data_IF_465744517493
#
_entry.id   IF_465744517493
#
_cell.length_a   1.000
_cell.length_b   1.000
_cell.length_c   1.000
_cell.angle_alpha   90.00
_cell.angle_beta   90.00
_cell.angle_gamma   90.00
#
_symmetry.space_group_name_H-M   'P 1'
#
loop_
_entity.id
_entity.type
_entity.pdbx_description
1 polymer ?
#
# COMPACT_ATOMS: atom_id res chain seq x y z
N UNK A 1 -7.80 -6.05 33.28
CA UNK A 1 -8.14 -7.19 32.41
C UNK A 1 -8.39 -7.09 31.44
N UNK A 2 -8.32 -5.67 30.60
CA UNK A 2 -8.03 -5.65 29.13
C UNK A 2 -7.06 -5.95 28.79
N UNK A 3 -5.87 -5.01 29.16
CA UNK A 3 -4.42 -5.42 28.73
C UNK A 3 -3.64 -6.71 29.11
N UNK A 4 -4.32 -7.35 30.11
CA UNK A 4 -3.49 -8.80 30.37
C UNK A 4 -4.23 -9.89 29.48
N UNK A 5 -5.16 -10.00 29.32
CA UNK A 5 -5.75 -10.96 28.80
C UNK A 5 -6.97 -10.76 27.23
N UNK A 6 -7.33 -9.63 27.02
CA UNK A 6 -7.51 -9.85 25.98
C UNK A 6 -7.09 -8.94 24.89
N UNK A 7 -5.63 -8.39 25.31
CA UNK A 7 -4.76 -8.11 24.04
C UNK A 7 -3.34 -9.06 23.88
N UNK A 8 -3.10 -10.30 24.58
CA UNK A 8 -2.74 -11.07 23.99
C UNK A 8 -3.50 -12.12 23.02
N UNK A 9 -4.40 -12.30 23.68
CA UNK A 9 -5.31 -13.52 22.62
C UNK A 9 -6.02 -13.09 21.21
N UNK A 10 -6.21 -11.51 21.03
CA UNK A 10 -6.42 -10.89 19.99
C UNK A 10 -5.33 -10.23 19.37
N UNK A 11 -4.14 -9.91 19.63
CA UNK A 11 -3.09 -9.54 19.01
C UNK A 11 -2.62 -9.93 17.72
N UNK A 12 -3.26 -11.39 17.32
CA UNK A 12 -2.87 -12.46 16.50
C UNK A 12 -3.52 -11.57 15.39
N UNK A 13 -5.23 -12.11 15.42
CA UNK A 13 -5.63 -11.65 14.19
C UNK A 13 -6.16 -10.13 14.09
N UNK A 14 -5.42 -9.30 15.19
CA UNK A 14 -5.43 -7.84 15.07
C UNK A 14 -4.13 -7.48 13.77
N UNK A 15 -2.74 -7.91 13.96
CA UNK A 15 -2.11 -7.76 13.27
C UNK A 15 -1.91 -8.47 12.16
N UNK A 16 -2.67 -9.10 11.85
CA UNK A 16 -3.25 -9.95 10.42
C UNK A 16 -4.37 -8.81 9.64
N UNK A 17 -4.93 -8.10 10.40
CA UNK A 17 -6.10 -7.31 9.59
C UNK A 17 -5.22 -5.96 9.43
N UNK A 18 -4.45 -5.21 10.16
CA UNK A 18 -3.84 -3.97 10.01
C UNK A 18 -2.40 -4.23 9.12
N UNK A 19 -2.01 -5.41 8.30
CA UNK A 19 -0.98 -5.79 7.68
C UNK A 19 -2.10 -5.74 6.12
N UNK A 20 -3.33 -5.90 6.20
CA UNK A 20 -4.40 -5.77 5.25
C UNK A 20 -4.76 -4.55 4.75
N UNK A 21 -4.86 -3.86 6.02
CA UNK A 21 -5.26 -2.70 5.88
C UNK A 21 -4.11 -1.61 5.27
N UNK A 22 -3.13 -1.74 5.90
CA UNK A 22 -2.06 -0.82 5.48
C UNK A 22 -1.76 -1.04 3.51
N UNK A 23 -2.25 -2.07 3.75
CA UNK A 23 -1.59 -2.42 1.72
C UNK A 23 -3.20 -1.70 0.98
N UNK A 24 -4.06 -1.65 1.72
CA UNK A 24 -5.44 -1.11 1.29
C UNK A 24 -5.25 0.60 1.05
N UNK A 25 -4.92 1.55 2.68
CA UNK A 25 -4.66 2.49 2.85
C UNK A 25 -3.41 2.89 1.49
N UNK A 26 -2.20 2.18 1.16
CA UNK A 26 -1.34 2.52 0.40
C UNK A 26 -2.14 2.71 -1.02
N UNK A 27 -2.96 1.73 -1.42
CA UNK A 27 -3.75 2.12 -2.57
C UNK A 27 -4.38 3.27 -3.01
N UNK A 28 -5.21 3.23 -1.70
CA UNK A 28 -6.26 4.74 -1.61
C UNK A 28 -5.11 6.13 -1.63
N UNK A 29 -4.12 6.16 -0.81
CA UNK A 29 -3.44 7.20 -1.14
C UNK A 29 -2.74 7.20 -1.96
N UNK A 30 -1.87 6.16 -3.01
CA UNK A 30 -1.96 6.28 -4.59
C UNK A 30 -2.78 6.78 -5.74
N UNK A 31 -4.00 6.35 -5.06
CA UNK A 31 -5.14 6.82 -5.95
C UNK A 31 -5.78 7.95 -6.08
N UNK A 32 -6.07 8.24 -4.57
CA UNK A 32 -6.17 9.78 -4.39
C UNK A 32 -5.12 10.45 -5.12
N UNK A 33 -4.11 10.74 -4.81
CA UNK A 33 -2.73 10.95 -5.12
C UNK A 33 -2.93 10.87 -6.73
N UNK A 34 -3.13 9.80 -7.80
CA UNK A 34 -3.25 10.16 -9.10
C UNK A 34 -4.65 10.88 -9.48
N UNK A 35 -5.81 10.44 -8.83
CA UNK A 35 -6.70 11.74 -9.14
C UNK A 35 -6.35 13.08 -8.64
N UNK A 36 -5.54 13.29 -8.27
CA UNK A 36 -4.62 14.89 -8.03
C UNK A 36 -5.05 15.89 -7.18
N UNK A 37 -5.63 14.61 -6.23
CA UNK A 37 -5.86 15.04 -4.43
C UNK A 37 -4.39 14.83 -3.95
N UNK A 38 -2.82 14.53 -4.22
CA UNK A 38 -1.59 14.20 -3.46
C UNK A 38 -1.08 15.17 -3.27
N UNK A 39 -0.02 15.31 -2.60
CA UNK A 39 0.58 16.50 -2.45
C UNK A 39 1.23 16.95 -3.52
N UNK A 40 1.53 18.49 -3.08
CA UNK A 40 1.79 19.70 -4.33
C UNK A 40 3.28 19.32 -4.65
N UNK A 41 3.71 19.83 -6.13
CA UNK A 41 5.18 19.61 -6.09
C UNK A 41 5.97 20.48 -5.43
N UNK A 42 7.12 19.70 -4.83
CA UNK A 42 8.54 18.96 -5.49
C UNK A 42 7.57 17.72 -4.53
N UNK A 43 6.92 17.33 -4.10
CA UNK A 43 7.23 15.82 -3.47
C UNK A 43 6.77 14.99 -4.41
N UNK A 44 7.13 13.80 -4.20
CA UNK A 44 7.45 12.84 -4.90
C UNK A 44 6.10 11.88 -4.52
N UNK A 45 5.12 12.02 -4.80
CA UNK A 45 4.43 10.88 -4.59
C UNK A 45 4.06 9.68 -5.53
N UNK A 46 3.80 8.37 -5.52
CA UNK A 46 3.71 7.42 -6.56
C UNK A 46 2.67 7.32 -7.30
N UNK A 47 1.35 8.17 -7.06
CA UNK A 47 0.36 8.37 -7.62
C UNK A 47 0.34 9.58 -8.69
N UNK A 48 0.80 10.56 -8.28
CA UNK A 48 1.09 11.76 -9.06
C UNK A 48 2.07 11.69 -9.91
N UNK A 49 3.24 10.74 -9.44
CA UNK A 49 4.38 9.95 -10.88
C UNK A 49 3.60 9.18 -11.76
N UNK A 50 2.94 8.80 -11.58
CA UNK A 50 1.71 7.64 -12.61
C UNK A 50 0.79 8.41 -13.19
N UNK A 51 0.21 9.33 -12.47
CA UNK A 51 -1.08 10.80 -13.34
C UNK A 51 0.27 11.43 -14.51
N UNK A 52 0.96 11.90 -13.70
CA UNK A 52 2.38 13.18 -14.70
C UNK A 52 3.20 11.71 -16.03
N UNK A 53 3.28 10.55 -15.58
CA UNK A 53 3.66 9.53 -16.75
C UNK A 53 2.83 9.53 -17.59
N UNK A 54 1.69 9.11 -17.57
CA UNK A 54 0.87 8.88 -18.50
C UNK A 54 1.10 9.89 -19.64
N UNK A 55 1.60 11.17 -19.62
CA UNK A 55 1.89 12.34 -20.51
C UNK A 55 3.24 11.27 -21.81
N UNK A 56 4.06 10.81 -21.07
CA UNK A 56 5.03 10.23 -21.64
C UNK A 56 4.90 8.99 -22.12
N UNK A 57 3.85 7.97 -21.83
CA UNK A 57 3.68 6.72 -22.50
C UNK A 57 4.04 6.49 -23.86
N UNK A 58 4.45 7.07 -24.81
CA UNK A 58 4.13 6.91 -26.33
C UNK A 58 6.09 7.24 -26.34
N UNK A 59 7.04 7.75 -25.35
CA UNK A 59 8.37 8.33 -25.01
C UNK A 59 9.23 7.74 -24.28
N UNK A 60 8.57 7.67 -23.23
CA UNK A 60 9.23 6.93 -21.97
C UNK A 60 8.07 6.03 -20.65
N UNK A 61 7.68 5.30 -21.80
CA UNK A 61 6.45 4.57 -20.56
C UNK A 61 6.86 4.51 -19.42
N UNK A 62 8.30 4.08 -18.56
CA UNK A 62 9.08 3.49 -17.75
C UNK A 62 8.25 4.74 -16.38
N UNK A 63 8.27 5.76 -17.18
CA UNK A 63 8.41 7.27 -16.20
C UNK A 63 6.94 7.01 -14.84
N UNK A 64 5.39 5.94 -15.92
CA UNK A 64 4.39 5.74 -15.11
C UNK A 64 4.42 4.13 -14.78
N UNK A 65 5.76 3.29 -15.99
CA UNK A 65 5.50 2.11 -15.27
C UNK A 65 6.27 1.71 -14.19
N UNK A 66 6.91 2.41 -13.28
CA UNK A 66 8.37 1.77 -12.58
C UNK A 66 7.69 2.10 -11.22
N UNK A 67 6.96 3.73 -11.22
CA UNK A 67 6.25 3.43 -9.45
C UNK A 67 4.91 2.89 -9.47
N UNK A 68 4.43 2.53 -10.54
CA UNK A 68 2.96 1.25 -10.57
C UNK A 68 3.40 0.31 -10.09
N UNK A 69 4.61 -0.35 -10.58
CA UNK A 69 5.23 -1.73 -10.45
C UNK A 69 5.76 -1.54 -8.95
N UNK A 70 6.26 -0.69 -8.38
CA UNK A 70 6.61 -0.75 -7.02
C UNK A 70 5.21 -0.56 -6.28
N UNK A 71 3.93 0.45 -6.24
CA UNK A 71 3.03 0.23 -5.61
C UNK A 71 2.32 -1.10 -5.49
N UNK A 72 2.17 -2.02 -6.71
CA UNK A 72 1.94 -3.22 -6.98
C UNK A 72 2.63 -4.44 -5.76
N UNK A 73 4.34 -4.25 -6.34
CA UNK A 73 5.34 -4.72 -5.60
C UNK A 73 5.00 -5.03 -3.90
N UNK A 74 4.87 -3.68 -3.58
CA UNK A 74 4.54 -3.24 -1.86
C UNK A 74 3.59 -4.08 -1.66
N UNK A 75 2.21 -3.34 -2.38
CA UNK A 75 0.79 -3.90 -1.82
C UNK A 75 0.59 -5.74 -2.06
N UNK A 76 1.57 -6.36 -2.89
CA UNK A 76 1.39 -8.00 -2.95
C UNK A 76 2.65 -8.22 -1.68
N UNK A 77 4.20 -7.67 -1.28
CA UNK A 77 4.33 -8.12 -0.20
C UNK A 77 3.43 -8.19 1.02
N UNK A 78 2.68 -7.13 1.31
CA UNK A 78 2.03 -6.83 2.46
C UNK A 78 0.77 -7.64 2.44
N UNK A 79 0.38 -7.79 1.18
CA UNK A 79 -0.82 -8.86 1.32
C UNK A 79 -0.23 -10.33 1.59
N UNK A 80 1.32 -10.66 1.11
CA UNK A 80 1.71 -12.44 1.37
C UNK A 80 2.21 -11.96 2.98
N UNK A 81 2.71 -11.05 3.37
CA UNK A 81 3.16 -11.18 4.76
C UNK A 81 1.90 -11.35 5.72
N UNK A 82 0.31 -10.63 5.15
CA UNK A 82 -0.60 -11.34 5.90
C UNK A 82 -1.17 -12.22 6.01
N UNK A 83 -1.05 -12.75 5.00
CA UNK A 83 -1.32 -14.43 4.98
C UNK A 83 -0.37 -15.47 5.80
N UNK A 84 1.03 -15.22 5.30
CA UNK A 84 2.09 -15.83 6.86
C UNK A 84 1.48 -15.57 7.91
N UNK A 85 1.06 -14.15 8.47
CA UNK A 85 0.76 -13.94 9.81
C UNK A 85 -0.79 -15.19 10.19
N UNK A 86 -1.62 -15.19 9.16
CA UNK A 86 -2.65 -15.93 9.50
C UNK A 86 -2.42 -16.98 9.43
N UNK A 87 -1.40 -17.50 8.92
CA UNK A 87 -1.06 -19.30 8.94
C UNK A 87 -0.17 -19.44 10.04
N UNK A 88 0.29 -18.67 10.60
CA UNK A 88 1.40 -18.96 11.63
C UNK A 88 0.11 -19.03 13.17
N UNK A 89 -0.46 -18.35 12.83
CA UNK A 89 -1.72 -18.53 14.32
C UNK A 89 -2.73 -19.32 13.95
N UNK A 90 -3.03 -20.48 12.90
CA UNK A 90 -4.06 -21.59 12.89
C UNK A 90 -3.06 -22.58 13.50
#
# INVERSE_FOLDING_TARGET
TLLRHILPNAWGPVAVLATLDFGAAILATAGLSFLGFGAEPPAAEWGTLIANGRHFLMTAPWVSLLPGLFVVAIVFSFNHIARTLEEIQR
#
